data_IF_154141028770
#
_entry.id   IF_154141028770
#
_cell.length_a   1.000
_cell.length_b   1.000
_cell.length_c   1.000
_cell.angle_alpha   90.00
_cell.angle_beta   90.00
_cell.angle_gamma   90.00
#
_symmetry.space_group_name_H-M   'P 1'
#
loop_
_entity.id
_entity.type
_entity.pdbx_description
1 polymer ?
#
# COMPACT_ATOMS: atom_id res chain seq x y z
N UNK A 1 1.59 28.51 -24.15
CA UNK A 1 2.20 27.28 -24.07
C UNK A 1 2.02 27.37 -22.49
N UNK A 2 1.28 26.35 -22.09
CA UNK A 2 1.29 25.75 -20.21
C UNK A 2 1.98 25.31 -20.27
N UNK A 3 3.30 25.21 -18.91
CA UNK A 3 4.52 24.63 -18.85
C UNK A 3 3.91 23.16 -18.61
N UNK A 4 4.33 21.81 -18.75
CA UNK A 4 3.85 20.81 -18.70
C UNK A 4 5.20 20.08 -17.42
N UNK A 5 5.12 20.51 -16.45
CA UNK A 5 5.35 20.01 -15.14
C UNK A 5 4.85 20.34 -14.13
N UNK A 6 3.76 19.77 -13.87
CA UNK A 6 2.85 19.35 -12.98
C UNK A 6 2.05 18.38 -13.35
N UNK A 7 2.23 17.33 -14.43
CA UNK A 7 1.21 16.31 -14.61
C UNK A 7 2.06 15.11 -12.91
N UNK A 8 1.38 15.04 -12.21
CA UNK A 8 1.55 13.58 -11.27
C UNK A 8 1.43 12.88 -12.18
N UNK A 9 3.07 12.67 -12.40
CA UNK A 9 2.92 10.73 -13.59
C UNK A 9 2.78 9.98 -12.00
N UNK A 10 1.49 9.51 -12.86
CA UNK A 10 1.02 8.10 -12.33
C UNK A 10 0.28 8.21 -10.66
N UNK A 11 -0.59 8.22 -9.88
CA UNK A 11 -1.01 7.80 -9.04
C UNK A 11 -0.34 6.25 -8.56
N UNK A 12 0.49 6.35 -7.79
CA UNK A 12 1.80 4.94 -7.54
C UNK A 12 0.82 4.44 -6.26
N UNK A 13 -0.32 3.35 -6.89
CA UNK A 13 -1.20 2.83 -5.99
C UNK A 13 -0.64 1.77 -5.20
N UNK A 14 0.92 1.44 -5.63
CA UNK A 14 1.87 0.54 -5.17
C UNK A 14 2.30 1.17 -4.03
N UNK A 15 2.50 2.63 -3.77
CA UNK A 15 3.23 3.82 -2.91
C UNK A 15 2.19 3.50 -2.16
N UNK A 16 1.13 3.46 -1.77
CA UNK A 16 -0.17 3.55 -0.46
C UNK A 16 -0.31 1.86 0.15
N UNK A 17 -0.34 1.79 1.19
CA UNK A 17 -0.77 1.52 2.18
C UNK A 17 -2.09 0.60 2.10
N UNK A 18 -1.98 -0.66 1.76
CA UNK A 18 -3.62 -1.21 1.55
C UNK A 18 -4.30 -1.50 2.61
N UNK A 19 -3.81 -1.35 3.49
CA UNK A 19 -4.33 -1.45 5.38
C UNK A 19 -4.82 0.02 5.84
N UNK A 20 -4.06 0.59 5.44
CA UNK A 20 -4.09 2.05 6.81
C UNK A 20 -4.30 3.01 5.21
N UNK A 21 -3.96 2.84 4.41
CA UNK A 21 -4.43 3.87 3.02
C UNK A 21 -3.44 5.43 3.19
N UNK A 22 -1.92 4.72 3.94
CA UNK A 22 -1.40 5.77 3.84
C UNK A 22 -0.32 5.69 2.92
N UNK A 23 0.59 6.31 2.78
CA UNK A 23 1.99 6.35 1.83
C UNK A 23 2.58 5.58 2.67
N UNK A 24 3.54 4.78 1.95
CA UNK A 24 4.64 3.60 2.41
C UNK A 24 5.68 4.30 2.85
N UNK A 25 5.68 5.68 1.98
CA UNK A 25 6.97 6.14 2.34
C UNK A 25 6.60 7.05 3.63
N UNK A 26 5.66 7.25 4.70
CA UNK A 26 5.18 7.88 5.69
C UNK A 26 5.92 7.38 6.93
N UNK A 27 6.52 6.40 6.76
CA UNK A 27 7.10 5.52 8.03
C UNK A 27 5.73 4.46 8.82
N UNK A 28 5.91 3.65 9.83
CA UNK A 28 5.38 3.10 11.10
C UNK A 28 4.66 1.99 10.41
N UNK A 29 4.78 1.56 9.02
CA UNK A 29 4.07 0.65 8.75
C UNK A 29 4.11 -0.87 9.42
N UNK A 30 4.75 -1.07 10.85
CA UNK A 30 5.07 -2.09 11.69
C UNK A 30 4.05 -3.20 11.56
N UNK A 31 2.79 -2.48 12.05
CA UNK A 31 1.15 -3.03 12.83
C UNK A 31 0.63 -3.44 11.56
N UNK A 32 0.36 -2.72 9.99
CA UNK A 32 0.40 -3.30 8.67
C UNK A 32 0.56 -4.14 7.90
N UNK A 33 1.95 -4.20 8.39
CA UNK A 33 2.90 -5.47 8.40
C UNK A 33 2.52 -7.14 8.49
N UNK A 34 2.84 -6.86 10.12
CA UNK A 34 1.58 -8.00 10.73
C UNK A 34 0.12 -8.29 10.66
N UNK A 35 -0.52 -7.24 10.28
CA UNK A 35 -1.59 -7.82 9.55
C UNK A 35 -1.87 -8.33 8.42
N UNK A 36 -1.22 -7.65 7.40
CA UNK A 36 -0.91 -8.70 6.45
C UNK A 36 -0.91 -9.82 6.21
N UNK A 37 0.19 -10.19 7.09
CA UNK A 37 0.87 -11.57 7.17
C UNK A 37 -0.56 -12.42 7.86
N UNK A 38 -0.83 -12.01 8.99
CA UNK A 38 -2.36 -12.71 9.30
C UNK A 38 -3.09 -12.97 8.53
N UNK A 39 -3.42 -12.36 7.92
CA UNK A 39 -4.49 -12.02 6.70
C UNK A 39 -4.29 -12.89 5.59
N UNK A 40 -2.83 -13.52 5.69
CA UNK A 40 -2.12 -13.82 4.18
C UNK A 40 -2.42 -15.84 5.05
N UNK A 41 -2.15 -15.75 6.57
CA UNK A 41 -1.88 -17.13 6.53
C UNK A 41 -3.89 -17.50 6.91
N UNK A 42 -4.57 -17.29 7.51
CA UNK A 42 -6.06 -17.10 7.05
C UNK A 42 -6.77 -17.29 5.54
N UNK A 43 -5.99 -16.94 4.71
CA UNK A 43 -6.19 -17.17 3.80
C UNK A 43 -5.55 -18.81 3.59
N UNK A 44 -4.69 -18.85 3.82
CA UNK A 44 -3.62 -20.16 3.38
C UNK A 44 -4.62 -21.46 3.83
N UNK A 45 -5.05 -21.15 5.25
CA UNK A 45 -6.04 -22.48 5.98
C UNK A 45 -7.46 -22.30 5.86
N UNK A 46 -8.30 -21.74 4.94
CA UNK A 46 -8.98 -21.83 4.26
C UNK A 46 -9.14 -22.36 2.79
N UNK A 47 -7.71 -22.36 2.27
CA UNK A 47 -7.89 -23.06 0.82
C UNK A 47 -7.34 -24.77 1.07
N UNK A 48 -7.10 -25.02 2.22
CA UNK A 48 -6.67 -26.37 2.70
C UNK A 48 -7.69 -27.61 3.47
#
# INVERSE_FOLDING_TARGET
MIPDTERPTVYDWNATCDICLRPRSAGGHQKCSKKRQALRRQQESKQK
#
